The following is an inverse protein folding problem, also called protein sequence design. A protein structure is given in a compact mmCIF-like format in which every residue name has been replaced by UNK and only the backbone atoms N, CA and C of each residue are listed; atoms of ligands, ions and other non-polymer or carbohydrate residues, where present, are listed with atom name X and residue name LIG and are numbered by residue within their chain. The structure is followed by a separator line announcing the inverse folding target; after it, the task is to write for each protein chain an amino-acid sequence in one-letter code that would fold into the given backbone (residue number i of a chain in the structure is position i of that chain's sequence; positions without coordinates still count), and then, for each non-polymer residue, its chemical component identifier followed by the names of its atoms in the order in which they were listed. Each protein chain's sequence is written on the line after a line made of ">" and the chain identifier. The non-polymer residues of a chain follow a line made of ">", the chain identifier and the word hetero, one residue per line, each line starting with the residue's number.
data_IF_076694934733
#
_entry.id   IF_076694934733
#
_cell.length_a   1.000
_cell.length_b   1.000
_cell.length_c   1.000
_cell.angle_alpha   90.00
_cell.angle_beta   90.00
_cell.angle_gamma   90.00
#
_symmetry.space_group_name_H-M   'P 1'
#
loop_
_entity.id
_entity.type
_entity.pdbx_description
1 polymer ?
#
# COMPACT_ATOMS: atom_id res chain seq x y z
N UNK A 1 4.17 0.68 15.81
CA UNK A 1 5.01 1.80 14.69
C UNK A 1 6.47 1.35 14.33
N UNK A 2 6.57 1.03 13.12
CA UNK A 2 7.55 1.04 12.59
C UNK A 2 8.72 1.16 12.98
N UNK A 3 9.99 1.05 13.45
CA UNK A 3 10.83 1.47 13.71
C UNK A 3 11.99 1.37 13.28
N UNK A 4 12.63 2.62 12.39
CA UNK A 4 13.53 2.70 11.36
C UNK A 4 15.16 2.92 12.36
N UNK A 5 15.52 1.86 12.23
CA UNK A 5 17.37 1.89 13.24
C UNK A 5 18.44 2.12 11.65
N UNK A 6 18.87 3.02 12.15
CA UNK A 6 20.40 3.40 11.43
C UNK A 6 21.83 3.16 13.02
N UNK A 7 22.48 2.62 12.51
CA UNK A 7 23.62 2.29 13.28
C UNK A 7 24.93 2.76 12.85
N UNK A 8 25.88 3.55 13.16
CA UNK A 8 27.18 3.81 12.45
C UNK A 8 28.18 4.51 13.82
N UNK A 9 29.27 3.71 13.51
CA UNK A 9 30.77 4.16 14.23
C UNK A 9 31.21 5.59 13.90
N UNK A 10 31.18 6.76 15.27
CA UNK A 10 31.81 7.77 15.18
C UNK A 10 32.68 8.31 13.72
N UNK A 11 32.55 9.49 13.04
CA UNK A 11 33.17 9.51 11.39
C UNK A 11 32.54 8.29 10.10
N UNK A 12 31.70 7.42 10.48
CA UNK A 12 31.74 7.19 8.70
C UNK A 12 30.39 7.59 8.51
N UNK A 13 30.59 7.12 7.23
CA UNK A 13 29.73 8.17 6.55
C UNK A 13 27.72 7.82 6.23
N UNK A 14 27.31 8.77 6.57
CA UNK A 14 25.67 8.08 7.10
C UNK A 14 24.69 8.54 5.92
N UNK A 15 23.75 8.23 5.18
CA UNK A 15 22.95 8.25 3.95
C UNK A 15 22.41 9.80 3.96
N UNK A 16 23.11 10.30 2.81
CA UNK A 16 22.96 11.94 2.94
C UNK A 16 21.16 12.29 2.81
N UNK A 17 20.40 11.08 2.37
CA UNK A 17 19.39 11.16 2.60
C UNK A 17 18.43 9.98 2.95
N UNK A 18 16.99 10.02 3.89
CA UNK A 18 16.67 9.27 4.54
C UNK A 18 15.07 9.53 4.27
N UNK A 19 14.21 8.46 3.74
CA UNK A 19 12.56 8.47 3.88
C UNK A 19 12.00 7.81 5.28
N UNK A 20 11.17 8.59 5.56
CA UNK A 20 10.26 8.40 6.79
C UNK A 20 9.32 8.11 6.65
N UNK A 21 7.97 7.51 7.11
CA UNK A 21 6.48 7.75 6.77
C UNK A 21 5.80 8.54 8.15
N UNK A 22 5.19 9.27 8.14
CA UNK A 22 4.27 10.03 9.33
C UNK A 22 3.88 8.89 9.93
N UNK A 23 4.36 8.70 11.34
CA UNK A 23 4.25 8.42 12.49
C UNK A 23 5.48 7.12 12.93
N UNK A 24 6.29 6.65 11.75
CA UNK A 24 7.39 6.25 12.01
C UNK A 24 8.44 6.27 13.35
N UNK A 25 9.20 6.06 13.76
CA UNK A 25 10.37 5.93 14.81
C UNK A 25 11.76 6.03 13.86
N UNK A 26 12.71 7.05 13.93
CA UNK A 26 14.12 6.91 13.20
C UNK A 26 15.03 6.79 14.78
N UNK A 27 15.70 5.52 14.81
CA UNK A 27 16.68 5.79 15.96
C UNK A 27 17.80 5.59 15.08
N UNK A 28 18.51 6.97 15.78
CA UNK A 28 20.31 6.53 15.41
C UNK A 28 21.01 6.49 16.70
N UNK A 29 21.81 5.54 16.15
CA UNK A 29 23.12 5.11 17.54
C UNK A 29 24.27 5.25 17.02
N UNK A 30 25.32 6.00 17.44
CA UNK A 30 26.16 6.53 17.61
C UNK A 30 27.26 5.74 18.36
N UNK A 31 28.30 5.08 18.18
CA UNK A 31 29.31 4.26 18.91
C UNK A 31 30.79 4.64 18.93
N UNK A 32 31.37 5.05 19.86
CA UNK A 32 32.61 5.10 19.88
C UNK A 32 32.94 6.32 20.06
N UNK A 33 31.82 6.96 21.03
CA UNK A 33 32.11 8.41 21.61
C UNK A 33 32.86 8.66 22.33
N UNK A 34 33.77 9.51 22.76
CA UNK A 34 34.45 9.81 23.72
C UNK A 34 34.21 10.70 25.12
N UNK A 35 34.28 9.51 26.23
CA UNK A 35 33.15 10.31 27.27
C UNK A 35 33.38 11.99 27.53
N UNK A 36 34.22 12.74 26.99
CA UNK A 36 34.52 14.17 27.41
C UNK A 36 33.37 15.00 26.54
N UNK A 37 32.39 14.52 25.60
CA UNK A 37 31.49 14.84 24.26
C UNK A 37 30.18 14.30 24.97
N UNK A 38 29.53 15.44 25.41
CA UNK A 38 27.97 15.42 25.51
C UNK A 38 27.33 15.79 23.97
N UNK A 39 26.09 14.92 23.25
CA UNK A 39 26.06 14.91 22.36
C UNK A 39 23.88 15.61 22.30
N UNK A 40 23.85 16.37 21.62
CA UNK A 40 22.73 16.67 21.29
C UNK A 40 22.17 16.62 19.59
N UNK A 41 20.61 16.84 19.54
CA UNK A 41 20.20 16.58 17.98
C UNK A 41 19.49 17.45 17.81
N UNK A 42 19.67 18.05 16.13
CA UNK A 42 19.51 19.67 16.19
C UNK A 42 18.52 19.67 15.04
N UNK A 43 17.24 19.98 14.83
CA UNK A 43 16.25 19.63 13.69
C UNK A 43 16.16 21.10 13.57
N UNK A 44 15.84 21.22 11.81
CA UNK A 44 15.64 22.54 11.29
C UNK A 44 13.71 22.74 11.27
N UNK A 45 13.09 21.43 11.26
CA UNK A 45 11.77 22.02 11.55
C UNK A 45 11.20 20.50 12.75
N UNK A 46 10.97 20.70 13.32
CA UNK A 46 10.43 20.28 15.11
C UNK A 46 9.30 19.64 14.55
N UNK A 47 8.51 20.07 13.75
CA UNK A 47 6.83 19.69 13.33
C UNK A 47 6.88 18.83 12.61
N UNK A 48 7.96 18.62 11.83
CA UNK A 48 8.29 17.22 10.96
C UNK A 48 8.63 16.23 11.25
N UNK A 49 9.80 16.42 12.16
CA UNK A 49 10.45 15.09 13.15
C UNK A 49 10.87 15.80 14.39
N UNK A 50 10.47 15.55 15.53
CA UNK A 50 10.35 15.52 16.41
C UNK A 50 11.74 14.78 17.39
N UNK A 51 11.98 15.11 18.31
CA UNK A 51 13.40 14.20 18.60
C UNK A 51 12.88 14.25 20.27
N UNK A 52 13.19 12.95 20.97
CA UNK A 52 13.41 12.42 22.43
C UNK A 52 14.80 13.05 22.96
N UNK A 53 14.92 12.99 24.06
CA UNK A 53 16.07 12.99 24.99
C UNK A 53 16.49 12.01 24.74
N UNK A 54 18.24 12.28 24.44
CA UNK A 54 19.16 11.50 23.74
C UNK A 54 19.59 10.45 25.28
N UNK A 55 19.70 9.56 24.85
CA UNK A 55 20.17 8.23 25.84
C UNK A 55 21.72 7.94 25.69
N UNK A 56 22.43 8.09 26.79
CA UNK A 56 23.79 7.97 26.89
C UNK A 56 24.03 6.45 27.69
N UNK A 57 24.94 5.70 26.69
CA UNK A 57 25.30 4.31 27.46
C UNK A 57 27.13 4.81 27.40
N UNK A 58 27.42 4.90 28.69
CA UNK A 58 28.72 5.09 29.55
C UNK A 58 29.19 3.92 29.37
N UNK A 59 28.65 2.59 29.27
CA UNK A 59 29.58 1.24 29.39
C UNK A 59 29.96 1.08 28.09
N UNK A 60 29.18 1.29 26.92
CA UNK A 60 29.25 1.05 25.80
C UNK A 60 29.84 2.53 24.66
N UNK A 61 30.14 3.34 25.46
CA UNK A 61 30.60 4.60 25.05
C UNK A 61 30.04 4.90 23.42
N UNK A 62 28.22 5.14 24.05
CA UNK A 62 27.50 4.99 22.73
C UNK A 62 26.41 6.28 23.03
N UNK A 63 25.64 6.56 22.15
CA UNK A 63 24.32 7.40 22.26
C UNK A 63 23.89 7.00 21.16
N UNK A 64 22.16 6.98 21.64
CA UNK A 64 21.29 7.00 21.35
C UNK A 64 20.36 8.20 21.12
N UNK A 65 19.73 8.55 19.94
CA UNK A 65 18.49 9.42 19.83
C UNK A 65 16.97 8.88 18.93
N UNK A 66 16.22 8.85 19.52
CA UNK A 66 14.58 8.46 18.68
C UNK A 66 14.23 9.76 18.61
N UNK A 67 13.32 9.64 17.54
CA UNK A 67 12.84 10.45 16.68
C UNK A 67 11.66 10.26 16.11
N UNK A 68 10.42 11.26 15.99
CA UNK A 68 9.21 10.31 15.75
C UNK A 68 8.82 11.49 14.24
N UNK A 69 8.44 10.76 12.96
CA UNK A 69 7.99 11.42 12.22
C UNK A 69 6.93 11.94 12.44
N UNK A 70 6.11 13.23 12.50
CA UNK A 70 5.06 13.75 13.07
C UNK A 70 4.29 14.48 11.21
N UNK A 71 4.76 14.61 10.42
CA UNK A 71 4.37 15.24 9.24
C UNK A 71 4.94 15.29 8.08
N UNK A 72 4.22 15.52 7.02
CA UNK A 72 4.97 15.22 5.31
C UNK A 72 5.88 16.70 5.33
N UNK A 73 7.07 16.52 4.78
CA UNK A 73 8.07 17.47 5.12
C UNK A 73 9.12 17.04 4.62
N UNK A 74 10.45 17.97 4.36
CA UNK A 74 11.82 18.11 4.37
C UNK A 74 12.30 18.65 5.76
N UNK A 75 13.01 18.14 6.55
CA UNK A 75 14.21 18.82 7.07
C UNK A 75 15.46 18.24 7.52
N UNK A 76 16.01 18.84 7.64
CA UNK A 76 18.03 18.49 8.22
C UNK A 76 17.89 17.75 9.35
N UNK A 77 18.52 16.94 9.87
CA UNK A 77 18.60 16.17 11.29
C UNK A 77 20.05 16.36 11.37
N UNK A 78 20.45 16.95 12.17
CA UNK A 78 22.51 17.12 12.61
C UNK A 78 22.46 16.60 14.00
N UNK A 79 23.34 15.53 14.79
CA UNK A 79 23.81 15.26 16.19
C UNK A 79 25.09 16.26 16.40
N UNK A 80 25.03 17.11 17.00
CA UNK A 80 25.70 18.24 17.49
C UNK A 80 26.32 18.17 18.90
N UNK A 81 27.68 18.31 18.91
CA UNK A 81 28.21 18.20 20.25
C UNK A 81 27.69 19.49 21.43
N UNK A 82 27.14 19.28 22.46
CA UNK A 82 26.62 20.19 22.87
C UNK A 82 27.77 20.63 23.74
N UNK A 83 28.85 20.01 24.63
CA UNK A 83 29.55 20.00 25.79
C UNK A 83 30.99 19.06 25.24
N UNK A 84 31.96 19.56 24.86
CA UNK A 84 33.37 19.56 24.62
C UNK A 84 33.55 20.29 23.26
N UNK A 85 34.37 20.61 22.62
CA UNK A 85 34.83 21.74 21.38
C UNK A 85 36.00 20.62 20.51
N UNK A 86 35.25 20.87 18.99
CA UNK A 86 35.91 20.20 18.33
C UNK A 86 35.49 18.75 17.48
N UNK A 87 34.03 18.37 18.03
CA UNK A 87 33.35 17.26 17.36
C UNK A 87 32.46 17.99 15.77
N UNK A 88 32.93 17.79 14.95
CA UNK A 88 32.55 17.22 13.73
C UNK A 88 31.22 15.92 13.54
N UNK A 89 30.44 15.84 13.91
CA UNK A 89 29.96 14.83 13.56
C UNK A 89 29.45 14.50 11.95
N UNK A 90 30.03 13.93 11.36
CA UNK A 90 29.73 13.69 10.35
C UNK A 90 29.03 12.86 9.67
N UNK A 91 27.92 12.73 9.22
CA UNK A 91 27.62 13.99 8.04
C UNK A 91 26.75 14.95 8.91
N UNK A 92 27.43 16.40 8.56
CA UNK A 92 26.74 17.82 8.73
C UNK A 92 25.27 17.59 8.93
N UNK A 93 24.77 16.72 8.26
CA UNK A 93 23.23 16.60 8.31
C UNK A 93 22.46 15.65 7.61
N UNK A 94 21.41 15.07 8.14
CA UNK A 94 20.96 13.71 7.53
C UNK A 94 19.80 14.38 6.72
N UNK A 95 19.59 14.47 5.67
CA UNK A 95 18.13 15.02 4.82
C UNK A 95 17.01 14.09 5.09
N UNK A 96 15.99 14.09 5.75
CA UNK A 96 14.83 13.64 5.92
C UNK A 96 13.64 13.70 5.70
N UNK A 97 13.45 13.10 4.49
CA UNK A 97 12.11 13.49 4.10
C UNK A 97 10.73 12.69 4.82
N UNK A 98 10.30 13.24 5.38
CA UNK A 98 8.54 12.59 5.68
C UNK A 98 7.75 12.35 4.45
N UNK A 99 7.06 11.07 4.55
CA UNK A 99 5.89 11.37 3.35
C UNK A 99 4.32 11.18 4.33
N UNK A 100 3.14 11.36 3.50
CA UNK A 100 2.67 10.85 4.23
C UNK A 100 1.67 9.54 4.46
N UNK A 101 1.39 9.01 5.43
CA UNK A 101 1.08 7.66 5.66
C UNK A 101 -0.21 7.41 4.65
N UNK A 102 -0.56 6.58 3.84
CA UNK A 102 -1.64 5.79 3.31
C UNK A 102 -2.71 4.90 3.64
N UNK A 103 -3.86 5.58 3.94
CA UNK A 103 -4.64 4.52 4.75
C UNK A 103 -5.96 4.22 3.66
N UNK A 104 -6.56 2.88 3.32
CA UNK A 104 -8.09 2.60 3.08
C UNK A 104 -8.90 3.49 3.23
N UNK A 105 -9.88 3.78 2.51
CA UNK A 105 -11.14 4.10 3.16
C UNK A 105 -11.98 3.65 4.04
N UNK A 106 -13.16 4.10 4.77
CA UNK A 106 -13.78 3.48 6.18
C UNK A 106 -14.70 2.29 4.90
N UNK A 107 -14.68 1.27 5.40
CA UNK A 107 -15.23 -0.13 4.90
C UNK A 107 -16.76 0.14 4.77
N UNK A 108 -17.49 0.94 5.50
CA UNK A 108 -18.91 1.41 4.62
C UNK A 108 -18.91 2.27 3.76
N UNK A 109 -17.91 2.23 3.32
CA UNK A 109 -18.19 3.06 1.79
C UNK A 109 -17.91 2.48 0.16
N UNK A 110 -18.39 2.48 -0.69
CA UNK A 110 -18.09 1.65 -1.91
C UNK A 110 -17.16 1.91 -2.31
N UNK A 111 -16.37 3.02 -2.19
CA UNK A 111 -15.15 3.33 -2.43
C UNK A 111 -13.69 2.26 -1.30
N UNK A 112 -14.41 2.25 -0.19
CA UNK A 112 -13.28 1.46 0.90
C UNK A 112 -13.48 -0.21 0.31
N UNK A 113 -15.01 -0.32 0.07
CA UNK A 113 -15.34 -1.90 -0.79
C UNK A 113 -14.59 -1.92 -1.89
N UNK A 114 -14.40 -1.11 -2.64
CA UNK A 114 -13.73 -1.73 -4.17
C UNK A 114 -12.06 -1.42 -3.96
N UNK A 115 -11.51 -1.06 -3.41
CA UNK A 115 -10.16 -0.25 -2.80
C UNK A 115 -9.44 -2.00 -2.40
N UNK A 116 -10.66 -2.84 -1.41
CA UNK A 116 -10.21 -4.16 -0.58
C UNK A 116 -10.45 -5.20 -1.71
N UNK A 117 -11.34 -4.83 -2.85
CA UNK A 117 -11.69 -5.94 -4.00
C UNK A 117 -10.45 -6.29 -4.78
N UNK A 118 -10.03 -5.40 -5.34
CA UNK A 118 -8.97 -4.68 -6.08
C UNK A 118 -7.68 -5.12 -5.44
N UNK A 119 -7.69 -5.06 -4.34
CA UNK A 119 -6.22 -5.72 -3.56
C UNK A 119 -5.96 -6.93 -3.06
N UNK A 120 -7.10 -7.35 -3.18
CA UNK A 120 -7.51 -8.85 -2.61
C UNK A 120 -7.41 -9.75 -3.95
N UNK A 121 -7.96 -9.53 -5.15
CA UNK A 121 -8.16 -9.63 -6.52
C UNK A 121 -7.26 -9.43 -7.66
N UNK A 122 -5.69 -9.09 -6.92
CA UNK A 122 -4.72 -8.44 -7.85
C UNK A 122 -3.22 -8.70 -7.12
N UNK A 123 -2.32 -9.43 -8.48
CA UNK A 123 -0.98 -9.45 -7.83
C UNK A 123 -0.37 -8.86 -7.14
N UNK A 124 -0.12 -8.92 -5.63
CA UNK A 124 0.87 -8.01 -4.87
C UNK A 124 1.93 -8.08 -5.17
N UNK A 125 2.78 -6.56 -4.82
CA UNK A 125 4.45 -6.85 -4.77
C UNK A 125 5.27 -8.00 -4.14
N UNK A 126 4.31 -8.59 -3.25
CA UNK A 126 5.62 -8.94 -2.26
C UNK A 126 5.31 -10.86 -2.93
N UNK A 127 4.31 -11.11 -4.11
CA UNK A 127 4.35 -12.21 -4.70
C UNK A 127 5.72 -12.23 -5.89
N UNK A 128 6.29 -13.53 -5.56
CA UNK A 128 7.49 -14.06 -6.58
C UNK A 128 7.45 -15.04 -7.28
N UNK A 129 5.78 -15.61 -7.98
CA UNK A 129 5.45 -16.13 -8.64
C UNK A 129 5.29 -15.83 -10.36
N UNK A 130 5.59 -14.30 -10.30
CA UNK A 130 5.53 -13.37 -11.88
C UNK A 130 6.32 -12.30 -11.27
N UNK A 131 6.93 -11.92 -12.95
CA UNK A 131 7.18 -10.15 -12.65
C UNK A 131 6.58 -9.62 -12.16
N UNK A 132 6.49 -8.66 -11.26
CA UNK A 132 5.06 -7.80 -10.65
C UNK A 132 5.55 -6.23 -11.88
N UNK A 133 4.33 -5.29 -12.21
CA UNK A 133 4.60 -4.87 -12.81
C UNK A 133 3.07 -4.23 -12.58
N UNK A 134 3.44 -2.71 -12.17
CA UNK A 134 2.37 -1.67 -11.71
C UNK A 134 1.34 -1.65 -12.84
N UNK A 135 1.97 -1.24 -14.14
CA UNK A 135 0.79 -0.85 -14.82
C UNK A 135 -0.19 -1.66 -15.24
N UNK A 136 0.11 -3.09 -15.42
CA UNK A 136 -0.32 -4.14 -16.09
C UNK A 136 -1.38 -4.37 -14.72
N UNK A 137 -1.21 -4.23 -12.80
CA UNK A 137 -1.87 -4.99 -11.90
C UNK A 137 -3.03 -3.67 -12.40
N UNK A 138 -2.53 -2.56 -12.66
CA UNK A 138 -3.65 -0.88 -12.29
C UNK A 138 -4.69 -0.96 -12.98
N UNK A 139 -4.19 -1.75 -14.85
CA UNK A 139 -4.91 -1.71 -16.00
C UNK A 139 -5.90 -2.93 -15.15
N UNK A 140 -5.16 -4.10 -14.43
CA UNK A 140 -6.09 -5.22 -14.37
C UNK A 140 -7.40 -4.41 -13.21
N UNK A 141 -6.75 -3.82 -11.82
CA UNK A 141 -7.91 -3.42 -11.62
C UNK A 141 -8.94 -2.63 -12.02
N UNK A 142 -8.74 -1.65 -13.25
CA UNK A 142 -9.36 -1.09 -14.18
C UNK A 142 -10.71 -1.68 -14.53
N UNK A 143 -10.11 -2.74 -15.34
CA UNK A 143 -10.98 -3.80 -15.79
C UNK A 143 -11.73 -4.90 -14.59
N UNK A 144 -11.31 -4.59 -13.43
CA UNK A 144 -11.99 -5.43 -12.87
C UNK A 144 -13.03 -4.46 -12.44
N UNK A 145 -13.15 -2.90 -11.78
CA UNK A 145 -13.93 -2.47 -11.95
C UNK A 145 -15.00 -2.10 -13.52
N UNK A 146 -14.52 -2.30 -14.29
CA UNK A 146 -15.42 -2.54 -15.19
C UNK A 146 -16.40 -3.38 -15.64
N UNK A 147 -15.80 -4.84 -15.57
CA UNK A 147 -16.88 -5.71 -14.86
C UNK A 147 -17.87 -6.11 -14.03
N UNK A 148 -17.33 -5.00 -13.09
CA UNK A 148 -18.44 -5.13 -12.14
C UNK A 148 -20.09 -3.98 -12.46
N UNK A 149 -19.01 -2.78 -13.52
CA UNK A 149 -20.20 -1.62 -13.70
C UNK A 149 -21.22 -2.87 -14.89
N UNK A 150 -21.01 -3.11 -15.95
CA UNK A 150 -21.36 -4.14 -16.87
C UNK A 150 -22.29 -5.02 -16.34
N UNK A 151 -21.94 -5.83 -15.21
CA UNK A 151 -22.85 -6.75 -14.58
C UNK A 151 -24.22 -6.27 -13.93
N UNK A 152 -23.63 -4.87 -13.34
CA UNK A 152 -24.83 -4.13 -13.20
C UNK A 152 -25.77 -3.15 -13.90
N UNK A 153 -25.03 -3.23 -15.11
CA UNK A 153 -25.66 -2.35 -15.86
C UNK A 153 -26.01 -3.51 -16.99
N UNK A 154 -25.95 -5.07 -16.84
CA UNK A 154 -26.37 -5.72 -18.11
C UNK A 154 -28.04 -5.67 -17.82
N UNK A 155 -28.81 -5.66 -17.37
CA UNK A 155 -29.82 -5.93 -17.46
C UNK A 155 -30.91 -7.08 -16.72
N UNK A 156 -29.47 -7.53 -16.40
CA UNK A 156 -29.52 -9.46 -16.23
C UNK A 156 -28.42 -9.78 -15.16
N UNK A 157 -28.78 -8.89 -14.16
CA UNK A 157 -27.69 -9.22 -13.22
C UNK A 157 -27.78 -10.69 -12.59
N UNK A 158 -28.99 -11.11 -12.62
CA UNK A 158 -29.36 -12.82 -12.01
C UNK A 158 -28.17 -13.90 -13.03
N UNK A 159 -27.72 -13.35 -14.12
CA UNK A 159 -26.66 -14.01 -14.70
C UNK A 159 -25.36 -13.98 -14.01
N UNK A 160 -25.06 -13.32 -12.93
CA UNK A 160 -23.80 -13.31 -12.20
C UNK A 160 -24.52 -13.06 -10.69
N UNK A 161 -25.26 -14.09 -10.25
CA UNK A 161 -25.65 -14.00 -9.30
C UNK A 161 -26.27 -13.10 -7.93
N UNK A 162 -26.47 -12.13 -9.05
CA UNK A 162 -26.83 -10.79 -8.11
C UNK A 162 -27.96 -10.42 -8.38
N UNK A 163 -29.15 -11.47 -8.16
CA UNK A 163 -30.49 -11.05 -8.78
C UNK A 163 -31.04 -9.98 -7.96
N UNK A 164 -31.94 -8.55 -9.21
CA UNK A 164 -32.27 -7.82 -8.11
C UNK A 164 -31.19 -6.46 -7.97
N UNK A 165 -30.10 -6.94 -7.95
CA UNK A 165 -29.07 -5.71 -7.64
C UNK A 165 -29.43 -3.88 -8.85
N UNK A 166 -29.12 -3.15 -7.75
CA UNK A 166 -29.25 -2.02 -7.68
C UNK A 166 -27.98 -1.25 -7.77
N UNK A 167 -27.00 -1.61 -7.26
CA UNK A 167 -25.43 -1.01 -6.45
C UNK A 167 -24.70 -1.58 -7.28
N UNK A 168 -23.50 -1.04 -6.69
CA UNK A 168 -22.07 -1.86 -6.98
C UNK A 168 -21.88 -2.84 -5.76
N UNK A 169 -22.53 -2.88 -4.56
CA UNK A 169 -22.58 -3.41 -3.34
C UNK A 169 -23.05 -4.54 -3.52
N UNK A 170 -24.13 -4.39 -4.68
CA UNK A 170 -25.08 -5.81 -4.27
C UNK A 170 -24.36 -6.51 -6.16
N UNK A 171 -23.58 -6.35 -6.63
CA UNK A 171 -22.77 -6.85 -7.01
C UNK A 171 -21.55 -7.54 -6.62
N UNK A 172 -21.57 -6.89 -5.72
CA UNK A 172 -19.60 -7.32 -4.83
C UNK A 172 -20.07 -8.36 -3.93
N UNK A 173 -21.39 -8.19 -3.33
CA UNK A 173 -21.52 -8.77 -1.84
C UNK A 173 -22.64 -10.04 -2.30
N UNK A 174 -22.87 -10.30 -4.14
CA UNK A 174 -23.58 -11.50 -4.38
C UNK A 174 -23.41 -13.21 -4.05
N UNK A 175 -24.94 -13.45 -3.51
CA UNK A 175 -24.71 -14.78 -3.25
C UNK A 175 -25.80 -15.48 -3.81
N UNK A 176 -25.62 -16.07 -4.46
CA UNK A 176 -26.95 -17.38 -4.62
C UNK A 176 -26.75 -18.34 -4.41
N UNK A 177 -27.68 -19.00 -3.13
CA UNK A 177 -27.53 -20.20 -2.90
C UNK A 177 -26.22 -20.79 -2.44
N UNK A 178 -25.33 -19.57 -2.04
CA UNK A 178 -24.35 -20.29 -1.62
C UNK A 178 -22.63 -20.33 -2.62
N UNK A 179 -23.50 -19.89 -4.10
CA UNK A 179 -22.57 -19.77 -4.99
C UNK A 179 -22.20 -18.07 -5.18
N UNK A 180 -20.94 -17.53 -4.89
CA UNK A 180 -20.53 -16.17 -4.31
C UNK A 180 -19.69 -15.71 -5.98
N UNK A 181 -19.81 -14.32 -6.10
CA UNK A 181 -19.07 -13.88 -6.93
C UNK A 181 -17.67 -13.87 -6.74
N UNK A 182 -17.00 -13.57 -5.27
CA UNK A 182 -15.98 -12.99 -5.15
C UNK A 182 -15.95 -13.30 -3.30
N UNK A 183 -15.20 -14.44 -3.92
CA UNK A 183 -14.90 -14.99 -2.40
C UNK A 183 -15.01 -14.62 -1.03
N UNK A 184 -15.16 -14.82 -0.18
CA UNK A 184 -14.87 -13.68 1.01
C UNK A 184 -15.54 -12.70 1.22
N UNK A 185 -16.39 -11.92 -0.40
CA UNK A 185 -16.87 -10.49 0.10
C UNK A 185 -18.42 -10.82 -0.04
N UNK A 186 -18.63 -11.58 0.23
CA UNK A 186 -20.26 -11.70 0.30
C UNK A 186 -20.87 -11.50 1.92
N UNK A 187 -20.02 -11.10 2.26
CA UNK A 187 -20.33 -11.55 3.95
C UNK A 187 -19.37 -9.41 4.54
N UNK A 188 -19.13 -8.84 3.14
CA UNK A 188 -18.76 -7.58 3.28
C UNK A 188 -19.45 -6.59 4.50
N UNK A 189 -18.82 -5.95 5.34
CA UNK A 189 -17.16 -5.81 5.48
C UNK A 189 -16.20 -6.66 6.08
N UNK A 190 -17.25 -7.82 6.91
CA UNK A 190 -16.49 -8.67 7.47
C UNK A 190 -15.59 -9.56 6.61
N UNK A 191 -14.70 -9.56 6.50
CA UNK A 191 -13.49 -9.87 5.35
C UNK A 191 -12.85 -11.14 6.38
N UNK A 192 -12.85 -12.38 5.60
CA UNK A 192 -11.70 -13.85 6.19
C UNK A 192 -10.69 -13.05 6.70
N UNK A 193 -10.48 -13.73 7.65
CA UNK A 193 -8.77 -13.33 8.04
C UNK A 193 -7.73 -13.15 7.60
N UNK A 194 -7.53 -14.14 6.68
CA UNK A 194 -6.29 -14.26 5.62
C UNK A 194 -6.36 -13.11 4.76
N UNK A 195 -7.84 -12.49 4.11
CA UNK A 195 -8.30 -11.34 3.10
C UNK A 195 -7.79 -10.11 4.47
N UNK A 196 -8.17 -10.13 5.39
CA UNK A 196 -8.25 -8.78 6.38
C UNK A 196 -6.82 -8.39 7.24
N UNK A 197 -6.02 -9.69 6.96
CA UNK A 197 -4.00 -10.22 7.65
C UNK A 197 -3.70 -9.26 6.26
N UNK A 198 -4.07 -10.01 4.91
CA UNK A 198 -3.12 -9.78 3.78
C UNK A 198 -3.41 -8.01 3.30
N UNK A 199 -4.44 -7.66 3.18
CA UNK A 199 -4.77 -5.73 3.39
C UNK A 199 -3.74 -5.39 4.57
N UNK A 200 -4.47 -5.97 5.46
CA UNK A 200 -3.11 -5.26 6.44
C UNK A 200 -1.70 -4.98 6.22
N UNK A 201 -1.40 -6.34 6.14
CA UNK A 201 -0.22 -6.02 5.61
C UNK A 201 0.49 -5.32 4.65
N UNK A 202 -0.20 -5.10 3.26
CA UNK A 202 -0.09 -4.33 2.45
C UNK A 202 0.09 -2.73 2.75
N UNK A 203 -0.67 -2.15 3.45
CA UNK A 203 -0.34 -1.13 4.08
C UNK A 203 0.24 -0.26 4.74
N UNK A 204 0.47 -1.83 5.57
CA UNK A 204 1.87 -1.46 7.26
C UNK A 204 3.09 -1.56 6.22
N UNK A 205 2.94 -2.18 4.80
CA UNK A 205 4.45 -2.49 4.42
C UNK A 205 4.75 -0.96 3.38
N UNK A 206 3.63 -0.40 2.90
CA UNK A 206 3.51 0.80 2.46
C UNK A 206 3.76 1.86 3.30
N UNK A 207 3.64 1.60 4.23
CA UNK A 207 3.50 2.55 5.65
C UNK A 207 5.32 1.93 6.35
N UNK A 208 5.54 1.38 5.95
CA UNK A 208 7.17 0.79 6.45
C UNK A 208 8.32 1.87 5.64
N UNK A 209 9.05 3.03 6.27
CA UNK A 209 9.78 2.90 6.12
C UNK A 209 11.22 2.38 5.62
N UNK A 210 11.62 1.00 6.25
CA UNK A 210 12.14 0.29 5.95
C UNK A 210 12.22 -0.53 5.02
N UNK A 211 10.87 -1.04 4.65
CA UNK A 211 10.80 -2.36 3.51
C UNK A 211 11.06 -1.90 2.51
N UNK A 212 11.77 -3.28 1.92
CA UNK A 212 12.64 -3.13 0.74
C UNK A 212 11.61 -2.56 -0.18
N UNK A 213 10.60 -3.06 -0.15
CA UNK A 213 9.53 -2.71 -1.34
C UNK A 213 8.54 -1.70 -0.84
N UNK A 214 8.55 -1.18 0.03
CA UNK A 214 7.77 -0.29 0.19
C UNK A 214 6.89 0.58 -0.50
N UNK A 215 8.19 1.20 -1.26
CA UNK A 215 7.32 2.09 -3.01
C UNK A 215 6.85 1.14 -3.76
N UNK A 216 6.83 -0.04 -3.89
CA UNK A 216 5.97 -0.77 -4.80
C UNK A 216 4.69 -1.11 -4.08
N UNK A 217 4.61 -1.46 -2.70
CA UNK A 217 3.34 -1.74 -1.89
C UNK A 217 2.57 -0.08 -1.54
N UNK A 218 3.36 1.06 -1.88
CA UNK A 218 2.32 2.81 -1.41
C UNK A 218 1.73 2.36 -2.83
N UNK A 219 2.61 2.45 -4.33
CA UNK A 219 2.13 2.11 -5.74
C UNK A 219 0.73 1.78 -5.93
N UNK A 220 0.84 0.41 -5.20
CA UNK A 220 0.06 -1.02 -5.44
C UNK A 220 -1.12 -0.29 -4.51
N UNK A 221 -1.29 0.13 -3.37
CA UNK A 221 -2.31 0.51 -2.62
C UNK A 221 -2.68 2.12 -3.45
N UNK A 222 -2.11 2.94 -3.72
CA UNK A 222 -2.43 4.04 -4.66
C UNK A 222 -3.30 3.48 -5.67
N UNK A 223 -2.95 2.71 -6.33
CA UNK A 223 -3.65 2.41 -7.88
C UNK A 223 -4.89 1.85 -7.30
N UNK A 224 -4.86 1.05 -6.44
CA UNK A 224 -6.12 0.49 -5.70
C UNK A 224 -7.41 1.87 -5.36
N UNK A 225 -6.91 2.72 -4.81
CA UNK A 225 -7.57 3.77 -4.38
C UNK A 225 -7.89 4.61 -5.68
N UNK A 226 -7.11 4.96 -6.24
CA UNK A 226 -7.36 5.83 -7.64
C UNK A 226 -8.38 5.08 -8.71
N UNK A 227 -8.54 3.51 -8.50
CA UNK A 227 -9.27 3.08 -9.45
C UNK A 227 -10.91 2.60 -8.52
N UNK A 228 -10.79 2.88 -7.70
CA UNK A 228 -11.79 2.95 -6.72
C UNK A 228 -12.43 3.90 -6.29
N UNK A 229 -12.13 5.24 -6.40
CA UNK A 229 -12.29 6.55 -6.36
C UNK A 229 -12.60 7.56 -7.76
N UNK A 230 -11.58 7.14 -8.57
CA UNK A 230 -12.05 7.94 -9.85
C UNK A 230 -12.50 7.09 -11.03
N UNK A 231 -13.18 7.90 -11.85
CA UNK A 231 -14.55 7.55 -13.11
C UNK A 231 -14.31 6.38 -13.86
N UNK A 232 -15.29 5.55 -13.62
CA UNK A 232 -15.55 3.71 -14.32
C UNK A 232 -14.15 3.79 -15.52
N UNK A 233 -13.29 3.56 -16.00
CA UNK A 233 -12.72 3.04 -17.06
C UNK A 233 -12.80 2.49 -18.45
N UNK A 234 -12.77 3.04 -19.57
CA UNK A 234 -13.60 2.52 -20.27
C UNK A 234 -13.36 1.47 -20.96
N UNK A 235 -14.30 0.85 -21.23
CA UNK A 235 -14.36 -0.91 -21.77
C UNK A 235 -13.59 -1.42 -22.55
N UNK A 236 -12.47 -2.14 -22.52
CA UNK A 236 -10.98 -2.49 -23.60
C UNK A 236 -11.61 -3.15 -24.90
N UNK A 237 -13.13 -3.64 -24.60
CA UNK A 237 -13.72 -4.55 -26.01
C UNK A 237 -14.89 -3.84 -26.12
N UNK A 238 -15.51 -3.84 -27.72
CA UNK A 238 -16.71 -3.48 -28.16
C UNK A 238 -18.24 -3.82 -27.43
N UNK A 239 -17.77 -5.47 -27.19
CA UNK A 239 -19.17 -5.78 -26.35
C UNK A 239 -19.24 -5.90 -24.60
N UNK A 240 -18.19 -5.44 -24.18
CA UNK A 240 -18.43 -5.57 -22.68
C UNK A 240 -17.61 -6.63 -22.49
N UNK A 241 -16.70 -6.43 -20.88
CA UNK A 241 -16.12 -7.06 -19.75
C UNK A 241 -16.95 -7.46 -18.75
N UNK A 242 -17.71 -8.87 -18.45
CA UNK A 242 -18.65 -9.73 -17.71
C UNK A 242 -17.81 -10.75 -16.80
N UNK A 243 -16.80 -11.02 -16.83
CA UNK A 243 -15.80 -11.51 -15.64
C UNK A 243 -14.26 -11.84 -16.20
N UNK A 244 -13.71 -11.92 -14.49
CA UNK A 244 -12.69 -12.23 -14.36
C UNK A 244 -12.33 -13.53 -14.09
N UNK A 245 -11.37 -14.21 -13.91
CA UNK A 245 -10.77 -15.63 -13.49
C UNK A 245 -9.17 -15.52 -13.05
N UNK A 246 -8.62 -15.73 -11.72
CA UNK A 246 -7.19 -16.64 -11.91
C UNK A 246 -7.20 -16.97 -13.23
N UNK A 247 -5.77 -16.63 -13.92
CA UNK A 247 -5.41 -17.02 -14.99
C UNK A 247 -5.29 -18.95 -14.77
N UNK A 248 -5.04 -19.36 -16.28
CA UNK A 248 -5.06 -21.08 -16.09
C UNK A 248 -6.46 -21.85 -15.38
N UNK A 249 -7.39 -21.09 -14.26
CA UNK A 249 -8.44 -21.76 -13.97
C UNK A 249 -9.26 -21.64 -14.84
N UNK A 250 -10.29 -22.85 -14.83
CA UNK A 250 -11.47 -23.08 -15.33
C UNK A 250 -12.22 -21.44 -15.70
N UNK A 251 -12.62 -21.81 -17.04
CA UNK A 251 -13.59 -20.50 -17.67
C UNK A 251 -14.98 -20.68 -16.57
N UNK A 252 -15.30 -19.21 -16.42
CA UNK A 252 -16.99 -19.10 -15.25
C UNK A 252 -18.02 -19.94 -16.03
N UNK A 253 -18.01 -20.36 -17.33
CA UNK A 253 -18.93 -20.99 -17.95
C UNK A 253 -19.12 -20.93 -19.24
N UNK A 254 -19.76 -21.29 -20.38
CA UNK A 254 -19.52 -21.86 -21.65
C UNK A 254 -19.75 -20.46 -22.43
N UNK A 255 -20.56 -20.07 -22.05
CA UNK A 255 -21.22 -19.21 -22.59
C UNK A 255 -19.94 -17.59 -22.42
N UNK A 256 -18.82 -17.69 -21.95
CA UNK A 256 -17.83 -16.58 -21.79
C UNK A 256 -16.25 -17.06 -22.32
N UNK A 257 -15.83 -15.76 -22.94
CA UNK A 257 -14.85 -15.34 -24.31
C UNK A 257 -14.25 -15.24 -23.50
N UNK A 258 -12.62 -15.69 -23.92
CA UNK A 258 -11.50 -15.01 -23.25
C UNK A 258 -11.17 -14.08 -24.25
N UNK A 259 -11.03 -12.51 -22.95
CA UNK A 259 -10.58 -11.72 -23.96
C UNK A 259 -8.51 -11.23 -23.92
N UNK A 260 -8.44 -11.17 -22.66
CA UNK A 260 -7.00 -11.02 -22.14
C UNK A 260 -6.51 -11.69 -21.09
N UNK A 261 -5.27 -12.13 -20.87
CA UNK A 261 -4.60 -12.13 -19.54
C UNK A 261 -3.94 -10.98 -18.89
N UNK A 262 -3.84 -10.41 -17.55
CA UNK A 262 -2.86 -9.33 -16.97
C UNK A 262 -3.07 -9.37 -16.01
N UNK A 263 -1.69 -9.45 -15.30
CA UNK A 263 -1.65 -9.58 -14.17
C UNK A 263 -2.21 -10.72 -13.05
N UNK A 264 -2.17 -11.91 -13.74
CA UNK A 264 -2.25 -13.02 -13.35
C UNK A 264 -3.83 -13.52 -13.52
N UNK A 265 -4.50 -12.46 -13.87
CA UNK A 265 -6.01 -12.56 -14.01
C UNK A 265 -6.24 -12.89 -15.56
N UNK A 266 -7.52 -13.81 -15.96
CA UNK A 266 -7.79 -13.84 -17.03
C UNK A 266 -9.01 -13.10 -17.43
N UNK A 267 -9.63 -12.26 -18.06
CA UNK A 267 -10.60 -11.83 -18.28
C UNK A 267 -11.36 -12.05 -19.67
N UNK A 268 -12.72 -11.83 -19.36
CA UNK A 268 -13.54 -12.61 -20.39
C UNK A 268 -14.98 -11.43 -21.31
N UNK A 269 -15.00 -11.71 -21.86
CA UNK A 269 -16.44 -10.58 -22.62
C UNK A 269 -17.57 -12.00 -22.82
N UNK A 270 -18.48 -11.64 -23.20
CA UNK A 270 -20.07 -12.86 -23.00
C UNK A 270 -20.56 -12.69 -24.63
N UNK A 271 -21.15 -13.81 -24.96
CA UNK A 271 -21.71 -14.59 -26.25
C UNK A 271 -22.57 -13.72 -26.09
N UNK A 272 -23.58 -13.56 -25.38
CA UNK A 272 -24.82 -13.05 -25.74
C UNK A 272 -25.29 -11.42 -25.08
N UNK A 273 -24.14 -11.41 -23.96
CA UNK A 273 -24.52 -9.80 -23.40
C UNK A 273 -23.48 -8.83 -23.74
N UNK A 274 -24.14 -7.48 -23.40
CA UNK A 274 -23.64 -6.73 -24.54
C UNK A 274 -23.51 -5.48 -23.17
N UNK A 275 -22.39 -4.60 -23.16
CA UNK A 275 -21.88 -3.54 -22.30
C UNK A 275 -23.64 -2.44 -22.83
N UNK A 276 -23.77 -1.79 -21.62
CA UNK A 276 -25.21 -0.41 -21.81
C UNK A 276 -23.84 0.67 -21.04
N UNK A 277 -23.24 1.52 -21.98
CA UNK A 277 -22.65 2.98 -22.06
C UNK A 277 -23.66 3.48 -20.96
#
# INVERSE_FOLDING_TARGET
>A
MPTVQIKFPHNAPVPSTLTLVEGNRLRVKIEAVAKAYKLGARIDAPSILAAQPPVHNARADSWQFDFVAQQPGLTKLSIVAVQGSGLSVMPAAITVQVEKSISLPAESTTEGMLARLFLAESVSPGDTSLAWNLDNVKTGMQWMRRVIENRLKSGKPEDFMARGATSVEDIVMADDRGSVQFHGFNVYPKLGPDIAKNLRDYVDNANNGLHPKRKAYLDFVQAALDVATGAVPPDPTPTGLFAWRTAKSSSPGADFIQHAALARNMFYTHARLRKRD
#
